data_IF_575085969980
#
_entry.id   IF_575085969980
#
_cell.length_a   1.000
_cell.length_b   1.000
_cell.length_c   1.000
_cell.angle_alpha   90.00
_cell.angle_beta   90.00
_cell.angle_gamma   90.00
#
_symmetry.space_group_name_H-M   'P 1'
#
loop_
_entity.id
_entity.type
_entity.pdbx_description
1 polymer ?
#
# COMPACT_ATOMS: atom_id res chain seq x y z
N UNK A 1 -8.90 38.98 -22.88
CA UNK A 1 -9.70 37.35 -22.81
C UNK A 1 -7.96 36.31 -22.39
N UNK A 2 -7.80 35.54 -21.54
CA UNK A 2 -6.55 35.29 -20.97
C UNK A 2 -6.14 33.86 -21.43
N UNK A 3 -5.15 34.14 -21.84
CA UNK A 3 -4.15 32.56 -21.97
C UNK A 3 -4.58 31.31 -21.06
N UNK A 4 -5.11 30.45 -21.20
CA UNK A 4 -5.05 29.33 -19.83
C UNK A 4 -4.22 28.01 -19.90
N UNK A 5 -3.22 27.44 -19.35
CA UNK A 5 -2.36 26.62 -19.87
C UNK A 5 -2.99 25.19 -18.51
N UNK A 6 -3.44 24.48 -19.75
CA UNK A 6 -3.94 23.08 -19.00
C UNK A 6 -3.12 21.79 -20.13
N UNK A 7 -2.29 21.17 -19.06
CA UNK A 7 -1.61 20.01 -19.79
C UNK A 7 -1.94 18.51 -19.34
N UNK A 8 -2.58 17.59 -20.16
CA UNK A 8 -2.73 15.87 -19.23
C UNK A 8 -1.80 15.36 -20.17
N UNK A 9 -0.24 14.85 -19.90
CA UNK A 9 -0.37 13.71 -20.33
C UNK A 9 0.02 12.16 -19.81
N UNK A 10 -0.29 11.20 -20.88
CA UNK A 10 -0.23 9.96 -20.59
C UNK A 10 0.76 9.67 -20.45
N UNK A 11 1.37 8.52 -19.66
CA UNK A 11 2.76 8.35 -19.51
C UNK A 11 2.97 6.65 -19.79
N UNK A 12 1.43 6.19 -19.21
CA UNK A 12 1.51 4.46 -18.97
C UNK A 12 -0.15 4.23 -19.03
N UNK A 13 -0.65 2.82 -19.65
CA UNK A 13 -2.53 2.95 -19.33
C UNK A 13 -2.13 2.69 -17.79
N UNK A 14 -3.33 3.60 -17.42
CA UNK A 14 -3.39 3.84 -15.69
C UNK A 14 -2.40 5.07 -14.87
N UNK A 15 -1.47 5.41 -15.69
CA UNK A 15 -0.92 6.22 -15.17
C UNK A 15 -1.29 7.68 -15.96
N UNK A 16 -1.26 8.77 -15.47
CA UNK A 16 -1.03 10.07 -16.17
C UNK A 16 -1.37 11.27 -15.34
N UNK A 17 -0.66 12.13 -16.07
CA UNK A 17 0.01 13.18 -15.09
C UNK A 17 -0.94 15.05 -15.36
N UNK A 18 -1.47 15.30 -14.83
CA UNK A 18 -2.11 16.82 -14.82
C UNK A 18 -1.28 17.88 -14.63
N UNK A 19 -0.80 18.38 -15.67
CA UNK A 19 0.01 20.16 -15.28
C UNK A 19 -1.05 21.25 -15.17
N UNK A 20 -1.42 22.02 -14.45
CA UNK A 20 -2.41 23.25 -14.45
C UNK A 20 -1.28 24.02 -13.70
N UNK A 21 -2.07 25.71 -14.25
CA UNK A 21 -0.99 26.90 -14.25
C UNK A 21 -0.67 26.96 -12.50
N UNK A 22 -1.41 26.50 -11.46
CA UNK A 22 -0.71 26.19 -9.74
C UNK A 22 -0.56 25.16 -8.97
N UNK A 23 -0.02 23.58 -10.05
CA UNK A 23 -0.75 22.30 -9.47
C UNK A 23 -0.30 21.85 -10.56
N UNK A 24 0.42 20.18 -10.15
CA UNK A 24 0.59 19.39 -10.75
C UNK A 24 -0.31 17.93 -9.92
N UNK A 25 -0.60 17.09 -10.69
CA UNK A 25 -1.37 15.70 -10.06
C UNK A 25 -1.20 14.76 -10.97
N UNK A 26 -1.31 13.68 -10.16
CA UNK A 26 -0.55 12.24 -10.70
C UNK A 26 -2.19 11.31 -10.51
N UNK A 27 -2.38 10.83 -11.22
CA UNK A 27 -3.61 9.53 -11.48
C UNK A 27 -2.56 8.35 -11.95
N UNK A 28 -3.25 7.72 -10.90
CA UNK A 28 -2.35 6.25 -10.61
C UNK A 28 -3.83 4.81 -11.00
N UNK A 29 -3.99 4.64 -11.77
CA UNK A 29 -5.17 3.21 -11.74
C UNK A 29 -6.41 3.20 -12.87
N UNK A 30 -6.88 2.27 -13.12
CA UNK A 30 -7.85 2.07 -14.11
C UNK A 30 -9.48 2.19 -13.71
N UNK A 31 -10.16 1.35 -14.14
CA UNK A 31 -11.35 0.75 -14.53
C UNK A 31 -11.34 0.06 -12.97
N UNK A 32 -11.97 0.46 -12.00
CA UNK A 32 -12.71 -0.32 -10.57
C UNK A 32 -11.67 0.65 -9.49
N UNK A 33 -10.43 1.06 -9.76
CA UNK A 33 -9.52 1.24 -8.56
C UNK A 33 -8.55 2.59 -9.31
N UNK A 34 -8.28 3.71 -8.71
CA UNK A 34 -7.55 5.00 -8.76
C UNK A 34 -7.12 5.88 -8.07
N UNK A 35 -6.33 6.05 -7.97
CA UNK A 35 -5.27 7.02 -6.74
C UNK A 35 -4.99 7.88 -7.21
N UNK A 36 -5.08 9.25 -7.21
CA UNK A 36 -4.67 10.33 -7.63
C UNK A 36 -3.89 11.29 -6.49
N UNK A 37 -2.61 11.86 -6.73
CA UNK A 37 -2.34 12.82 -5.71
C UNK A 37 -2.02 14.06 -6.39
N UNK A 38 -2.12 15.61 -5.73
CA UNK A 38 -1.57 16.28 -6.15
C UNK A 38 -0.77 16.97 -5.21
N UNK A 39 0.06 18.24 -5.90
CA UNK A 39 1.09 18.79 -5.46
C UNK A 39 0.54 19.84 -4.15
N UNK A 40 -1.05 20.46 -4.66
CA UNK A 40 -1.74 20.79 -3.43
C UNK A 40 -1.61 19.68 -2.19
N UNK A 41 -1.44 18.29 -1.70
CA UNK A 41 -2.56 18.15 -0.67
C UNK A 41 -2.71 17.16 -0.91
N UNK A 42 -4.10 17.22 -1.76
CA UNK A 42 -5.18 16.44 -2.36
C UNK A 42 -4.47 15.19 -2.56
N UNK A 43 -5.17 14.06 -1.92
CA UNK A 43 -5.40 12.80 -2.08
C UNK A 43 -7.09 12.15 -2.08
N UNK A 44 -6.40 11.84 -3.73
CA UNK A 44 -8.17 11.12 -3.84
C UNK A 44 -7.71 9.94 -4.23
N UNK A 45 -8.48 9.01 -3.51
CA UNK A 45 -8.76 7.32 -3.45
C UNK A 45 -10.29 7.16 -4.23
N UNK A 46 -10.30 6.45 -5.57
CA UNK A 46 -11.20 5.61 -6.09
C UNK A 46 -11.68 4.39 -6.04
N UNK A 47 -12.39 3.71 -5.28
CA UNK A 47 -12.49 1.88 -5.58
C UNK A 47 -13.80 1.45 -5.97
N UNK A 48 -13.98 0.84 -7.04
CA UNK A 48 -15.64 0.44 -7.59
C UNK A 48 -15.61 -0.67 -8.26
N UNK A 49 -16.62 -1.47 -8.28
CA UNK A 49 -16.98 -2.60 -9.17
C UNK A 49 -17.22 -1.97 -10.58
N UNK A 50 -16.86 -2.46 -11.62
CA UNK A 50 -16.36 -1.73 -13.13
C UNK A 50 -17.83 -2.62 -13.41
N UNK A 51 -19.08 -1.54 -14.07
CA UNK A 51 -20.34 -2.05 -14.58
C UNK A 51 -21.35 -2.67 -13.47
N UNK A 52 -21.61 -2.12 -12.55
CA UNK A 52 -22.37 -2.22 -11.30
C UNK A 52 -22.44 -1.20 -10.57
N UNK A 53 -21.73 -0.01 -10.98
CA UNK A 53 -22.49 1.64 -10.61
C UNK A 53 -22.04 1.49 -8.63
N UNK A 54 -21.60 0.97 -8.70
CA UNK A 54 -21.42 1.35 -6.89
C UNK A 54 -19.69 1.28 -7.10
N UNK A 55 -19.56 2.67 -6.61
CA UNK A 55 -17.97 2.89 -6.22
C UNK A 55 -18.10 3.97 -5.03
N UNK A 56 -16.96 3.81 -4.10
CA UNK A 56 -16.57 4.66 -3.46
C UNK A 56 -15.45 5.58 -3.01
N UNK A 57 -15.41 6.78 -3.26
CA UNK A 57 -14.26 7.91 -2.89
C UNK A 57 -13.76 8.71 -1.70
N UNK A 58 -12.81 8.41 -1.42
CA UNK A 58 -12.23 9.18 -0.24
C UNK A 58 -11.45 10.27 -0.70
N UNK A 59 -11.55 11.19 -0.03
CA UNK A 59 -10.39 12.27 -0.73
C UNK A 59 -9.75 13.20 0.94
N UNK A 60 -8.53 13.07 0.75
CA UNK A 60 -7.78 13.83 2.02
C UNK A 60 -7.24 14.72 1.87
N UNK A 61 -7.19 15.58 2.08
CA UNK A 61 -6.83 17.29 1.99
C UNK A 61 -6.14 17.24 2.61
N UNK A 62 -4.64 17.30 2.38
CA UNK A 62 -3.26 18.08 3.62
C UNK A 62 -3.30 19.48 3.58
N UNK A 63 -4.41 20.12 4.21
CA UNK A 63 -4.29 21.03 4.65
C UNK A 63 -4.28 21.53 5.69
N UNK A 64 -2.53 21.75 6.65
CA UNK A 64 -2.33 21.73 7.96
C UNK A 64 -3.61 22.54 8.55
N UNK A 65 -4.49 22.00 9.58
CA UNK A 65 -5.38 22.21 10.66
C UNK A 65 -5.04 21.07 12.12
N UNK A 66 -4.80 20.76 12.64
CA UNK A 66 -5.06 21.02 14.50
C UNK A 66 -6.06 19.54 14.67
N UNK A 67 -5.63 18.66 15.24
CA UNK A 67 -6.58 17.64 15.78
C UNK A 67 -7.97 17.78 15.25
N UNK A 68 -8.38 16.95 14.48
CA UNK A 68 -9.54 16.11 14.51
C UNK A 68 -9.43 14.80 14.13
N UNK A 69 -10.53 14.42 15.10
CA UNK A 69 -10.13 12.66 15.16
C UNK A 69 -11.22 12.38 13.84
N UNK A 70 -9.96 11.64 12.90
CA UNK A 70 -10.49 10.87 11.77
C UNK A 70 -10.42 9.68 12.34
N UNK A 71 -12.01 9.18 12.64
CA UNK A 71 -11.91 7.87 12.59
C UNK A 71 -11.72 6.55 11.47
N UNK A 72 -10.23 6.94 11.83
CA UNK A 72 -9.72 5.47 10.90
C UNK A 72 -10.49 4.19 10.91
N UNK A 73 -11.43 4.01 9.73
CA UNK A 73 -11.94 2.71 9.99
C UNK A 73 -10.82 1.31 9.74
N UNK A 74 -10.57 0.95 11.07
CA UNK A 74 -9.54 0.01 12.06
C UNK A 74 -9.56 -0.58 10.23
N UNK A 75 -7.92 -0.98 9.80
CA UNK A 75 -7.62 -2.23 9.58
C UNK A 75 -8.05 -3.07 10.34
N UNK A 76 -8.64 -3.90 10.24
CA UNK A 76 -8.89 -5.69 10.73
C UNK A 76 -7.75 -5.71 11.46
N UNK A 77 -7.47 -5.98 12.81
CA UNK A 77 -6.53 -6.02 13.52
C UNK A 77 -6.29 -7.69 13.83
N UNK A 78 -5.63 -8.53 13.04
CA UNK A 78 -5.37 -9.77 12.89
C UNK A 78 -4.40 -9.86 14.33
N UNK A 79 -4.70 -11.28 14.76
CA UNK A 79 -3.90 -11.18 16.40
C UNK A 79 -2.31 -11.30 15.76
N UNK A 80 -1.54 -10.98 17.19
CA UNK A 80 -0.15 -10.77 16.93
C UNK A 80 0.43 -12.13 16.61
N UNK A 81 -0.37 -13.56 17.18
CA UNK A 81 0.19 -14.78 16.95
C UNK A 81 -0.03 -14.80 15.22
N UNK A 82 -0.88 -14.78 14.81
CA UNK A 82 -1.21 -14.74 13.31
C UNK A 82 -0.19 -14.30 12.19
N UNK A 83 0.26 -13.16 13.03
CA UNK A 83 1.22 -12.34 12.47
C UNK A 83 2.53 -13.09 12.57
N UNK A 84 3.07 -13.99 13.14
CA UNK A 84 4.31 -14.49 13.61
C UNK A 84 3.77 -15.43 12.67
N UNK A 85 2.92 -16.55 12.73
CA UNK A 85 2.73 -17.71 12.03
C UNK A 85 2.79 -17.50 10.85
N UNK A 86 2.01 -16.46 10.35
CA UNK A 86 2.54 -16.22 8.94
C UNK A 86 3.66 -15.38 8.65
N UNK A 87 4.52 -14.81 9.42
CA UNK A 87 6.15 -14.31 9.01
C UNK A 87 7.07 -16.09 9.09
N UNK A 88 7.03 -16.98 9.83
CA UNK A 88 7.61 -18.01 10.04
C UNK A 88 7.19 -18.90 8.77
N UNK A 89 5.67 -19.24 8.45
CA UNK A 89 5.53 -19.36 6.96
C UNK A 89 6.17 -19.16 5.69
N UNK A 90 6.19 -17.95 5.53
CA UNK A 90 7.01 -17.26 4.69
C UNK A 90 8.32 -17.17 4.38
N UNK A 91 8.77 -17.28 5.77
CA UNK A 91 10.31 -17.89 5.79
C UNK A 91 10.46 -19.38 5.40
N UNK A 92 9.84 -20.46 5.66
CA UNK A 92 9.88 -21.36 5.58
C UNK A 92 9.81 -21.42 3.68
N UNK A 93 8.87 -21.10 3.24
CA UNK A 93 8.25 -21.08 1.91
C UNK A 93 9.65 -20.52 1.20
N UNK A 94 10.11 -19.41 1.35
CA UNK A 94 11.06 -19.14 1.19
C UNK A 94 12.84 -20.05 1.15
N UNK A 95 12.71 -20.92 1.79
CA UNK A 95 13.52 -21.88 1.94
C UNK A 95 13.62 -22.72 1.46
N UNK A 96 12.32 -23.37 1.43
CA UNK A 96 12.02 -24.15 0.00
C UNK A 96 12.22 -23.96 -1.74
N UNK A 97 12.01 -22.79 -1.40
CA UNK A 97 12.27 -21.94 -2.96
C UNK A 97 13.59 -21.83 -3.04
N UNK A 98 14.38 -21.91 -2.38
CA UNK A 98 16.02 -21.36 -2.73
C UNK A 98 16.37 -22.91 -2.63
N UNK A 99 16.19 -24.19 -1.89
CA UNK A 99 16.35 -25.79 -2.31
C UNK A 99 16.09 -26.01 -3.91
N UNK A 100 15.04 -25.41 -4.35
CA UNK A 100 14.50 -26.06 -5.64
C UNK A 100 15.17 -24.86 -7.34
N UNK A 101 15.38 -23.58 -6.19
CA UNK A 101 16.12 -22.75 -6.62
C UNK A 101 17.77 -22.93 -7.50
N UNK A 102 18.39 -23.42 -6.55
CA UNK A 102 20.00 -23.54 -6.78
C UNK A 102 19.91 -24.93 -7.75
N UNK A 103 19.16 -26.22 -8.27
CA UNK A 103 18.92 -26.62 -8.83
C UNK A 103 18.83 -26.27 -10.45
N UNK A 104 18.28 -25.48 -10.22
CA UNK A 104 17.22 -24.95 -11.60
C UNK A 104 18.12 -23.36 -11.89
N UNK A 105 19.49 -23.13 -11.12
CA UNK A 105 19.86 -22.25 -11.98
C UNK A 105 20.48 -22.12 -13.00
N UNK A 106 20.67 -23.07 -13.86
CA UNK A 106 21.44 -22.97 -15.19
C UNK A 106 19.85 -22.75 -16.16
N UNK A 107 19.03 -22.43 -15.80
CA UNK A 107 17.65 -22.52 -16.76
C UNK A 107 16.75 -20.92 -15.84
N UNK A 108 17.32 -20.46 -15.27
CA UNK A 108 16.82 -18.98 -15.09
C UNK A 108 16.60 -18.45 -13.63
N UNK A 109 17.34 -19.40 -12.75
CA UNK A 109 17.59 -18.90 -11.15
C UNK A 109 17.39 -17.64 -10.60
N UNK A 110 18.34 -16.72 -11.68
CA UNK A 110 18.14 -15.16 -10.85
C UNK A 110 16.92 -14.55 -10.89
N UNK A 111 16.04 -14.53 -11.26
CA UNK A 111 14.46 -14.61 -11.21
C UNK A 111 14.07 -15.20 -9.32
N UNK A 112 14.33 -16.64 -8.99
CA UNK A 112 14.38 -16.44 -7.76
C UNK A 112 15.27 -15.94 -6.84
N UNK A 113 16.19 -15.95 -6.94
CA UNK A 113 17.49 -14.76 -6.49
C UNK A 113 17.12 -13.89 -5.82
N UNK A 114 16.58 -12.74 -6.95
CA UNK A 114 15.75 -11.60 -6.82
C UNK A 114 14.38 -11.60 -5.95
N UNK A 115 13.57 -12.62 -6.22
CA UNK A 115 12.32 -12.75 -5.52
C UNK A 115 12.80 -12.93 -3.87
N UNK A 116 13.71 -14.11 -3.93
CA UNK A 116 14.43 -14.38 -2.51
C UNK A 116 14.78 -13.12 -1.44
N UNK A 117 15.50 -12.45 -2.05
CA UNK A 117 15.81 -10.93 -1.63
C UNK A 117 14.34 -10.05 -1.18
N UNK A 118 14.14 -9.83 -2.26
CA UNK A 118 12.41 -9.11 -1.76
C UNK A 118 11.67 -9.62 -1.15
N UNK A 119 11.44 -10.95 -0.90
CA UNK A 119 11.03 -11.73 0.06
C UNK A 119 11.44 -11.78 1.68
N UNK A 120 13.08 -11.49 2.04
CA UNK A 120 13.01 -11.51 2.77
C UNK A 120 13.80 -10.10 3.22
N UNK A 121 13.36 -8.93 2.77
CA UNK A 121 13.18 -7.71 2.97
C UNK A 121 11.46 -7.23 3.52
N UNK A 122 10.75 -7.56 3.19
CA UNK A 122 9.34 -7.56 3.08
C UNK A 122 9.27 -8.54 4.63
N UNK A 123 9.59 -9.60 4.48
CA UNK A 123 10.08 -10.65 6.18
C UNK A 123 10.52 -9.34 7.45
N UNK A 124 11.90 -8.97 6.83
CA UNK A 124 12.18 -7.89 8.01
C UNK A 124 11.11 -6.83 8.24
N UNK A 125 10.49 -6.03 7.31
CA UNK A 125 9.80 -4.80 7.69
C UNK A 125 8.67 -5.44 8.71
N UNK A 126 8.30 -6.88 8.14
CA UNK A 126 6.69 -7.15 8.88
C UNK A 126 7.57 -7.62 10.17
N UNK A 127 8.05 -7.96 10.35
CA UNK A 127 8.74 -8.25 11.64
C UNK A 127 8.93 -7.35 12.98
N UNK A 128 9.40 -6.04 12.18
CA UNK A 128 9.86 -4.49 12.79
C UNK A 128 8.66 -4.01 12.93
N UNK A 129 7.42 -4.21 12.48
CA UNK A 129 6.15 -3.69 12.39
C UNK A 129 5.20 -4.46 13.54
N UNK A 130 5.35 -6.06 13.55
CA UNK A 130 4.72 -6.88 14.38
C UNK A 130 5.45 -6.27 15.98
N UNK A 131 6.57 -6.02 15.88
CA UNK A 131 7.08 -5.46 17.34
C UNK A 131 6.79 -3.75 17.99
N UNK A 132 6.48 -3.08 16.83
CA UNK A 132 6.07 -1.96 17.21
C UNK A 132 4.54 -2.07 17.94
N UNK A 133 3.72 -2.86 17.26
CA UNK A 133 2.39 -3.28 17.18
C UNK A 133 2.46 -3.65 19.14
N UNK A 134 3.41 -4.48 19.08
CA UNK A 134 3.45 -5.20 20.59
C UNK A 134 3.72 -4.54 21.58
N UNK A 135 4.57 -3.90 21.41
CA UNK A 135 5.21 -2.78 22.66
C UNK A 135 4.05 -1.01 22.21
N UNK A 136 3.39 -1.23 21.56
CA UNK A 136 1.94 -0.63 21.77
C UNK A 136 0.46 -1.11 22.24
N UNK A 137 0.81 -2.10 22.74
CA UNK A 137 -0.39 -3.14 23.51
C UNK A 137 -0.69 -2.29 24.56
N UNK A 138 -1.64 -1.88 24.99
CA UNK A 138 -2.54 -1.06 25.95
C UNK A 138 -2.52 -2.11 27.19
N UNK A 139 -1.99 -2.53 28.59
CA UNK A 139 -2.22 -3.34 29.44
C UNK A 139 -3.65 -3.67 29.35
N UNK A 140 -4.07 -4.52 29.13
CA UNK A 140 -5.40 -5.48 29.28
C UNK A 140 -6.42 -4.47 30.49
N UNK A 141 -7.27 -3.56 30.52
CA UNK A 141 -8.06 -2.54 31.68
C UNK A 141 -8.45 -4.24 32.23
N UNK A 142 -8.57 -4.08 33.43
CA UNK A 142 -9.09 -5.60 34.63
C UNK A 142 -10.49 -5.57 34.39
N UNK A 143 -10.97 -6.71 34.43
CA UNK A 143 -12.09 -7.16 34.39
C UNK A 143 -13.15 -6.75 35.36
N UNK A 144 -14.21 -5.10 35.50
CA UNK A 144 -14.82 -5.51 36.08
C UNK A 144 -16.26 -6.10 36.07
N UNK A 145 -16.26 -6.92 36.90
CA UNK A 145 -17.75 -7.92 37.42
C UNK A 145 -18.39 -8.95 36.96
#
# INVERSE_FOLDING_TARGET
>A
MGLRFRKSVKILPGVKINFNKKSTSVTIGGRGAKYTISSTGKKTKTVGIPGTGLYYTETSNEKRKSNEFVQQKQPKTYSPKTYKICGIIMILLSLLCLMIGLPTFAFGGLIFVIFAIISFCIGRFYLKTAKKIINQQPSKPPLQK
#
